data_IF_308928782712
#
_entry.id   IF_308928782712
#
_cell.length_a   1.000
_cell.length_b   1.000
_cell.length_c   1.000
_cell.angle_alpha   90.00
_cell.angle_beta   90.00
_cell.angle_gamma   90.00
#
_symmetry.space_group_name_H-M   'P 1'
#
loop_
_entity.id
_entity.type
_entity.pdbx_description
1 polymer ?
#
# COMPACT_ATOMS: atom_id res chain seq x y z
N UNK A 1 24.11 -21.90 5.48
CA UNK A 1 22.85 -21.57 4.23
C UNK A 1 22.50 -19.78 4.93
N UNK A 2 22.37 -19.93 6.52
CA UNK A 2 21.97 -18.42 6.01
C UNK A 2 22.59 -16.64 5.63
N UNK A 3 24.28 -17.13 5.79
CA UNK A 3 25.12 -16.27 5.34
C UNK A 3 24.82 -15.93 3.87
N UNK A 4 24.31 -17.25 3.30
CA UNK A 4 24.37 -17.04 1.70
C UNK A 4 23.03 -16.37 1.52
N UNK A 5 22.10 -16.79 2.18
CA UNK A 5 20.45 -15.93 2.01
C UNK A 5 20.93 -14.32 2.28
N UNK A 6 21.23 -14.26 3.28
CA UNK A 6 21.71 -12.82 3.38
C UNK A 6 22.28 -12.13 1.78
N UNK A 7 23.54 -12.60 1.63
CA UNK A 7 24.20 -11.97 0.31
C UNK A 7 23.40 -11.76 -0.67
N UNK A 8 22.63 -13.12 -0.76
CA UNK A 8 21.53 -12.55 -2.10
C UNK A 8 20.73 -12.15 -2.26
N UNK A 9 20.10 -11.80 -0.65
CA UNK A 9 19.16 -10.26 -0.58
C UNK A 9 19.77 -9.00 -0.65
N UNK A 10 20.75 -8.92 0.02
CA UNK A 10 21.96 -7.64 -0.47
C UNK A 10 22.01 -7.76 -1.48
N UNK A 11 22.76 -8.62 -2.18
CA UNK A 11 23.14 -8.29 -3.91
C UNK A 11 21.67 -7.90 -4.80
N UNK A 12 20.31 -8.24 -4.40
CA UNK A 12 19.24 -8.09 -5.52
C UNK A 12 18.87 -6.71 -4.62
N UNK A 13 18.68 -6.45 -3.35
CA UNK A 13 18.99 -4.79 -3.21
C UNK A 13 19.42 -3.66 -3.93
N UNK A 14 20.76 -4.59 -4.37
CA UNK A 14 21.78 -3.26 -5.07
C UNK A 14 21.97 -3.38 -6.33
N UNK A 15 20.65 -4.37 -6.71
CA UNK A 15 20.44 -4.53 -8.36
C UNK A 15 21.83 -5.74 -8.92
N UNK A 16 22.33 -6.21 -8.24
CA UNK A 16 23.62 -6.62 -8.81
C UNK A 16 23.74 -7.94 -9.03
N UNK A 17 22.38 -8.70 -8.06
CA UNK A 17 22.31 -10.11 -8.01
C UNK A 17 20.57 -10.44 -8.95
N UNK A 18 20.55 -11.77 -9.06
CA UNK A 18 18.93 -12.16 -9.43
C UNK A 18 19.11 -13.26 -8.99
N UNK A 19 17.48 -13.82 -8.66
CA UNK A 19 17.00 -14.80 -8.58
C UNK A 19 17.65 -16.08 -8.34
N UNK A 20 18.35 -16.15 -9.60
CA UNK A 20 19.60 -17.73 -9.44
C UNK A 20 20.45 -17.50 -7.96
N UNK A 21 20.94 -16.52 -7.33
CA UNK A 21 21.42 -16.46 -6.02
C UNK A 21 20.75 -16.68 -4.92
N UNK A 22 19.77 -17.10 -4.56
CA UNK A 22 18.83 -17.70 -3.88
C UNK A 22 18.98 -19.62 -3.66
N UNK A 23 19.19 -19.96 -2.74
CA UNK A 23 19.10 -21.46 -2.86
C UNK A 23 17.78 -22.01 -3.06
N UNK A 24 17.69 -23.10 -4.01
CA UNK A 24 16.18 -23.73 -4.67
C UNK A 24 15.98 -24.85 -3.10
N UNK A 25 15.07 -24.30 -2.48
CA UNK A 25 14.57 -24.67 -1.36
C UNK A 25 12.55 -24.40 -1.65
N UNK A 26 11.94 -25.52 -2.00
CA UNK A 26 10.33 -25.24 -1.72
C UNK A 26 9.57 -25.01 -0.26
N UNK A 27 10.84 -25.60 0.39
CA UNK A 27 10.18 -25.33 2.18
C UNK A 27 10.19 -23.83 2.13
N UNK A 28 11.09 -23.31 1.99
CA UNK A 28 11.39 -21.61 2.32
C UNK A 28 10.66 -20.75 1.51
N UNK A 29 9.97 -21.02 0.39
CA UNK A 29 8.72 -20.08 -0.46
C UNK A 29 7.56 -20.70 0.46
N UNK A 30 7.10 -21.84 1.04
CA UNK A 30 6.05 -22.41 1.77
C UNK A 30 6.03 -21.64 2.80
N UNK A 31 7.00 -21.50 3.89
CA UNK A 31 6.98 -20.82 4.91
C UNK A 31 7.00 -18.91 4.95
N UNK A 32 7.79 -18.70 3.59
CA UNK A 32 7.51 -17.23 3.34
C UNK A 32 6.01 -16.70 3.08
N UNK A 33 5.03 -17.16 2.42
CA UNK A 33 3.90 -17.28 2.05
C UNK A 33 3.27 -17.78 3.11
N UNK A 34 3.49 -18.50 4.22
CA UNK A 34 2.62 -18.65 5.65
C UNK A 34 2.85 -17.49 6.41
N UNK A 35 4.16 -17.39 6.61
CA UNK A 35 4.45 -15.72 7.43
C UNK A 35 3.25 -15.19 6.65
N UNK A 36 3.18 -14.59 5.41
CA UNK A 36 1.94 -13.89 4.84
C UNK A 36 0.90 -13.94 4.82
N UNK A 37 0.35 -14.91 4.93
CA UNK A 37 -1.01 -15.34 5.65
C UNK A 37 -1.29 -14.77 6.85
N UNK A 38 -0.32 -15.06 7.81
CA UNK A 38 0.10 -14.97 9.03
C UNK A 38 -0.25 -13.33 9.12
N UNK A 39 0.54 -12.54 8.85
CA UNK A 39 1.33 -10.54 9.38
C UNK A 39 0.17 -10.63 8.61
N UNK A 40 -0.41 -10.43 7.78
CA UNK A 40 -1.07 -9.52 6.49
C UNK A 40 -2.03 -9.08 7.03
N UNK A 41 -3.36 -9.92 7.83
CA UNK A 41 -4.45 -9.90 8.17
C UNK A 41 -4.30 -9.25 9.92
N UNK A 42 -3.28 -9.29 10.19
CA UNK A 42 -2.59 -8.61 11.69
C UNK A 42 -2.12 -7.11 10.89
N UNK A 43 -2.00 -6.76 10.00
CA UNK A 43 -1.20 -5.40 9.74
C UNK A 43 -2.42 -4.69 8.94
N UNK A 44 -3.62 -5.55 7.97
CA UNK A 44 -4.61 -4.63 6.93
C UNK A 44 -5.63 -4.48 7.66
N UNK A 45 -6.00 -4.54 8.71
CA UNK A 45 -7.27 -3.58 9.69
C UNK A 45 -9.06 -4.86 8.93
N UNK A 46 -8.72 -5.80 7.92
CA UNK A 46 -9.86 -6.29 7.04
C UNK A 46 -9.46 -6.25 5.79
N UNK A 47 -8.60 -5.40 5.56
CA UNK A 47 -8.69 -5.62 3.42
C UNK A 47 -7.69 -6.62 3.32
N UNK A 48 -7.83 -7.86 4.09
CA UNK A 48 -7.56 -9.21 3.96
C UNK A 48 -7.63 -9.70 2.29
N UNK A 49 -8.77 -9.84 2.26
CA UNK A 49 -9.09 -10.34 0.53
C UNK A 49 -8.92 -9.66 -0.42
N UNK A 50 -8.29 -8.13 -0.65
CA UNK A 50 -8.17 -7.62 -1.41
C UNK A 50 -6.20 -7.85 -1.43
N UNK A 51 -5.29 -8.00 -0.32
CA UNK A 51 -4.29 -7.92 -0.59
C UNK A 51 -3.75 -9.51 -1.31
N UNK A 52 -4.88 -10.85 -0.58
CA UNK A 52 -4.62 -11.54 -0.98
C UNK A 52 -4.78 -11.68 -2.41
N UNK A 53 -5.84 -11.29 -3.19
CA UNK A 53 -6.17 -11.63 -4.59
C UNK A 53 -4.95 -10.94 -5.35
N UNK A 54 -4.35 -9.81 -4.71
CA UNK A 54 -3.24 -9.05 -5.29
C UNK A 54 -2.20 -9.80 -4.84
N UNK A 55 -1.63 -10.51 -4.33
CA UNK A 55 -0.91 -11.59 -3.95
C UNK A 55 -1.18 -12.78 -5.22
N UNK A 56 -1.95 -13.75 -4.79
CA UNK A 56 -2.17 -14.02 -5.94
C UNK A 56 -2.85 -14.47 -7.12
N UNK A 57 -2.80 -12.67 -8.06
CA UNK A 57 -2.55 -12.67 -9.08
C UNK A 57 -0.97 -12.63 -9.75
N UNK A 58 -0.31 -12.23 -8.92
CA UNK A 58 1.46 -11.55 -8.80
C UNK A 58 1.82 -13.18 -9.02
N UNK A 59 1.45 -14.49 -7.98
CA UNK A 59 2.09 -14.96 -7.92
C UNK A 59 1.59 -16.16 -9.21
N UNK A 60 0.26 -16.04 -9.59
CA UNK A 60 -0.72 -16.66 -10.72
C UNK A 60 0.73 -16.39 -11.96
N UNK A 61 0.47 -14.97 -12.50
CA UNK A 61 1.09 -14.63 -13.20
C UNK A 61 2.86 -14.93 -13.68
N UNK A 62 3.41 -15.12 -12.99
CA UNK A 62 4.68 -15.55 -12.31
C UNK A 62 4.69 -16.97 -12.82
N UNK A 63 3.87 -17.47 -12.20
CA UNK A 63 3.88 -19.41 -12.25
C UNK A 63 3.42 -19.58 -13.94
N UNK A 64 2.34 -18.74 -14.73
CA UNK A 64 2.32 -18.59 -15.59
C UNK A 64 3.25 -18.63 -16.53
N UNK A 65 3.91 -17.51 -16.25
CA UNK A 65 5.11 -17.04 -17.35
C UNK A 65 6.48 -18.26 -16.81
N UNK A 66 6.80 -18.59 -15.81
CA UNK A 66 7.48 -19.50 -15.99
C UNK A 66 7.38 -21.29 -15.84
N UNK A 67 5.77 -21.60 -15.84
CA UNK A 67 5.72 -22.82 -16.02
C UNK A 67 5.81 -22.74 -17.61
N UNK A 68 5.86 -22.03 -18.44
CA UNK A 68 5.36 -22.62 -19.95
C UNK A 68 6.86 -22.24 -20.61
N UNK A 69 8.26 -22.04 -19.40
CA UNK A 69 9.63 -22.23 -19.72
C UNK A 69 10.28 -23.46 -19.10
N UNK A 70 9.49 -24.57 -18.58
CA UNK A 70 9.58 -25.36 -18.10
C UNK A 70 11.12 -25.35 -17.32
N UNK A 71 11.51 -24.22 -16.24
CA UNK A 71 12.34 -23.66 -16.03
C UNK A 71 11.92 -23.77 -14.04
N UNK A 72 11.09 -24.99 -13.61
CA UNK A 72 10.51 -25.50 -12.29
C UNK A 72 11.17 -24.60 -10.77
N UNK A 73 12.88 -24.71 -11.08
CA UNK A 73 13.80 -24.36 -9.76
C UNK A 73 13.48 -22.91 -10.03
N UNK A 74 13.94 -22.35 -11.49
CA UNK A 74 13.89 -20.75 -11.61
C UNK A 74 12.71 -20.24 -10.80
N UNK A 75 11.24 -20.51 -11.33
CA UNK A 75 10.35 -20.61 -10.53
C UNK A 75 9.99 -20.24 -8.75
N UNK A 76 10.75 -21.13 -8.04
CA UNK A 76 11.12 -21.18 -6.19
C UNK A 76 11.55 -20.01 -6.19
N UNK A 77 13.01 -20.02 -7.08
CA UNK A 77 13.83 -19.11 -6.88
C UNK A 77 13.18 -17.68 -7.13
N UNK A 78 12.49 -17.34 -7.96
CA UNK A 78 12.03 -16.19 -8.38
C UNK A 78 11.15 -15.36 -7.47
N UNK A 79 10.01 -16.70 -6.98
CA UNK A 79 9.11 -16.38 -6.01
C UNK A 79 9.74 -16.00 -4.90
N UNK A 80 10.80 -17.23 -4.36
CA UNK A 80 11.06 -16.44 -2.92
C UNK A 80 11.46 -15.06 -2.93
N UNK A 81 12.52 -14.97 -3.69
CA UNK A 81 13.33 -13.71 -4.21
C UNK A 81 12.15 -12.45 -4.14
N UNK A 82 11.31 -12.76 -4.79
CA UNK A 82 10.22 -11.78 -5.30
C UNK A 82 9.27 -11.67 -3.16
N UNK A 83 9.15 -12.48 -2.83
CA UNK A 83 8.45 -12.49 -1.99
C UNK A 83 9.26 -11.67 -0.43
N UNK A 84 10.41 -12.44 -0.45
CA UNK A 84 11.31 -11.53 0.36
C UNK A 84 11.95 -9.89 -0.09
N UNK A 85 11.87 -9.63 -0.79
CA UNK A 85 11.89 -8.03 -1.22
C UNK A 85 10.57 -7.81 -1.03
N UNK A 86 9.17 -8.27 -0.88
CA UNK A 86 8.06 -7.87 -0.26
C UNK A 86 7.98 -7.72 1.36
N UNK A 87 8.90 -8.48 1.75
CA UNK A 87 8.66 -8.59 2.73
C UNK A 87 9.73 -7.47 3.76
N UNK A 88 10.37 -7.35 3.14
CA UNK A 88 12.15 -6.39 3.17
C UNK A 88 10.76 -5.43 3.26
N UNK A 89 10.17 -4.79 2.32
CA UNK A 89 9.59 -3.50 2.07
C UNK A 89 8.66 -2.53 3.15
N UNK A 90 7.82 -4.44 3.48
CA UNK A 90 7.06 -4.54 4.57
C UNK A 90 7.66 -3.57 5.81
N UNK A 91 8.79 -4.39 6.09
CA UNK A 91 9.70 -4.31 7.31
C UNK A 91 10.30 -2.14 6.98
N UNK A 92 10.14 -2.05 6.19
CA UNK A 92 10.95 -0.62 6.02
C UNK A 92 9.70 0.20 6.00
N UNK A 93 8.63 0.03 5.59
CA UNK A 93 7.57 0.79 5.41
C UNK A 93 7.22 0.90 6.72
N UNK A 94 7.00 -0.18 7.78
CA UNK A 94 6.51 -0.43 9.55
C UNK A 94 7.66 0.84 10.01
N UNK A 95 8.71 0.72 9.94
CA UNK A 95 10.37 1.32 10.03
C UNK A 95 9.90 2.93 9.93
N UNK A 96 9.82 3.40 8.67
CA UNK A 96 8.93 4.29 8.22
C UNK A 96 7.72 5.49 9.35
N UNK A 97 6.62 4.35 8.99
CA UNK A 97 5.43 4.33 9.56
C UNK A 97 5.44 4.96 11.07
N UNK A 98 6.45 3.74 11.96
CA UNK A 98 6.80 4.06 13.70
C UNK A 98 7.95 5.30 13.50
N UNK A 99 8.96 5.55 12.66
CA UNK A 99 9.69 6.57 12.84
C UNK A 99 8.76 8.07 12.87
N UNK A 100 7.63 7.83 12.28
CA UNK A 100 7.19 9.26 11.58
C UNK A 100 5.95 9.61 13.13
N UNK A 101 4.89 8.05 13.67
CA UNK A 101 5.08 8.16 14.81
C UNK A 101 5.74 9.09 15.59
N UNK A 102 6.67 8.25 16.33
CA UNK A 102 7.86 8.78 17.22
C UNK A 102 7.95 10.14 16.84
N UNK A 103 8.19 10.90 15.58
CA UNK A 103 8.34 12.02 15.29
C UNK A 103 7.29 12.82 16.13
N UNK A 104 6.44 12.62 15.51
CA UNK A 104 4.46 13.34 15.77
C UNK A 104 4.54 13.12 17.34
N UNK A 105 4.74 12.30 18.03
CA UNK A 105 4.70 11.93 19.69
C UNK A 105 6.07 13.50 19.91
N UNK A 106 7.48 12.93 19.79
CA UNK A 106 7.89 13.97 20.22
C UNK A 106 7.32 15.71 20.07
N UNK A 107 7.10 15.90 18.72
CA UNK A 107 6.27 17.23 18.89
C UNK A 107 5.56 17.63 19.62
N UNK A 108 5.14 16.94 20.58
CA UNK A 108 3.31 16.98 21.19
C UNK A 108 2.18 16.80 20.60
N UNK A 109 2.53 16.86 19.22
CA UNK A 109 1.28 16.66 18.51
C UNK A 109 0.36 15.51 18.43
N UNK A 110 0.33 14.43 19.63
CA UNK A 110 -0.03 13.34 19.66
C UNK A 110 -0.97 13.13 21.06
N UNK A 111 -2.43 13.44 20.99
CA UNK A 111 -3.22 13.57 22.25
C UNK A 111 -3.89 11.88 22.03
N UNK A 112 -3.55 11.53 23.07
CA UNK A 112 -4.33 10.14 23.53
C UNK A 112 -3.49 9.30 23.13
N UNK A 113 -2.17 8.44 22.61
CA UNK A 113 -1.78 7.34 22.72
C UNK A 113 -1.47 7.04 24.35
N UNK A 114 -2.54 5.99 24.74
CA UNK A 114 -1.76 5.02 26.06
C UNK A 114 -1.44 4.15 25.84
N UNK A 115 -0.22 3.79 26.26
CA UNK A 115 0.53 2.63 25.67
C UNK A 115 0.10 1.35 26.08
N UNK A 116 -1.11 0.88 25.95
CA UNK A 116 -1.49 -0.26 26.44
C UNK A 116 -1.79 -1.22 25.56
N UNK A 117 -1.92 -0.82 24.45
CA UNK A 117 -2.83 -1.76 23.23
C UNK A 117 -2.67 -1.75 21.84
N UNK A 118 -1.63 -3.08 21.79
CA UNK A 118 -0.87 -3.17 20.41
C UNK A 118 -2.42 -2.69 18.76
N UNK A 119 -3.39 -3.28 19.29
CA UNK A 119 -4.74 -3.15 18.31
C UNK A 119 -4.83 -1.53 18.08
N UNK A 120 -4.44 -0.73 19.36
CA UNK A 120 -4.97 0.81 19.37
C UNK A 120 -3.68 1.63 17.93
N UNK A 121 -2.55 0.59 18.47
CA UNK A 121 -1.62 1.03 17.41
C UNK A 121 -2.00 1.15 15.84
N UNK A 122 -2.62 0.14 15.57
CA UNK A 122 -3.02 -0.06 13.90
C UNK A 122 -4.06 0.65 13.75
N UNK A 123 -5.32 1.28 14.86
CA UNK A 123 -5.91 2.30 14.64
C UNK A 123 -6.11 3.56 14.93
N UNK A 124 -5.24 3.92 15.13
CA UNK A 124 -4.44 5.56 15.28
C UNK A 124 -5.19 5.97 14.14
N UNK A 125 -6.13 6.24 13.91
CA UNK A 125 -6.43 7.86 12.76
C UNK A 125 -5.78 8.61 12.80
N UNK A 126 -4.89 9.10 11.75
CA UNK A 126 -4.59 10.25 11.85
C UNK A 126 -5.58 11.27 11.22
N UNK A 127 -5.43 12.16 12.39
CA UNK A 127 -6.38 13.21 11.92
C UNK A 127 -5.44 14.01 11.43
N UNK A 128 -6.10 14.40 10.20
CA UNK A 128 -5.50 15.61 8.90
C UNK A 128 -4.74 16.29 9.16
N UNK A 129 -4.66 16.82 10.38
CA UNK A 129 -4.03 18.14 10.92
C UNK A 129 -2.73 17.38 11.88
N UNK A 130 -2.27 16.46 11.98
CA UNK A 130 -1.80 16.21 12.66
C UNK A 130 -0.04 16.55 12.72
N UNK A 131 0.44 16.36 11.42
CA UNK A 131 1.52 16.71 10.75
C UNK A 131 2.20 17.78 10.14
N UNK A 132 2.72 18.82 10.25
CA UNK A 132 3.33 19.63 9.66
C UNK A 132 3.18 19.54 8.02
N UNK A 133 2.49 20.44 7.21
CA UNK A 133 3.19 19.97 5.89
C UNK A 133 4.10 20.06 4.76
N UNK A 134 5.36 20.61 5.50
CA UNK A 134 6.43 20.38 4.98
C UNK A 134 7.11 18.56 5.81
N UNK A 135 6.63 18.17 6.66
CA UNK A 135 7.06 16.69 6.90
C UNK A 135 6.01 15.63 6.01
N UNK A 136 4.59 15.78 5.75
CA UNK A 136 3.61 15.00 4.41
C UNK A 136 4.55 15.08 3.23
N UNK A 137 4.88 16.61 2.88
CA UNK A 137 5.63 16.66 1.31
C UNK A 137 6.97 15.59 1.32
N UNK A 138 7.41 15.87 2.43
CA UNK A 138 9.07 15.07 2.63
C UNK A 138 8.64 13.78 2.57
N UNK A 139 7.62 12.98 3.17
CA UNK A 139 7.40 11.41 3.59
C UNK A 139 6.85 11.04 2.20
N UNK A 140 5.81 12.10 1.64
CA UNK A 140 5.46 11.73 0.03
C UNK A 140 6.22 11.42 -0.86
N UNK A 141 7.75 12.52 -0.48
CA UNK A 141 8.35 12.28 -1.37
C UNK A 141 9.04 10.84 -1.13
N UNK A 142 9.71 10.76 -0.11
CA UNK A 142 9.92 9.13 0.53
C UNK A 142 9.69 8.20 0.36
N UNK A 143 8.10 8.22 0.37
CA UNK A 143 7.32 7.34 -0.19
C UNK A 143 7.44 6.96 -1.81
N UNK A 144 7.22 7.84 -2.50
CA UNK A 144 7.79 7.58 -4.07
C UNK A 144 9.16 7.02 -4.31
N UNK A 145 10.26 7.64 -4.02
CA UNK A 145 11.68 7.04 -4.14
C UNK A 145 11.75 5.60 -3.77
N UNK A 146 10.78 5.20 -2.64
CA UNK A 146 11.25 3.96 -1.69
C UNK A 146 10.15 2.56 -3.20
N UNK A 147 9.13 3.48 -3.75
CA UNK A 147 7.96 3.08 -4.56
C UNK A 147 8.96 2.63 -6.10
N UNK A 148 9.64 3.21 -6.56
CA UNK A 148 10.50 3.44 -7.50
C UNK A 148 11.58 2.07 -7.56
N UNK A 149 12.02 2.19 -6.31
CA UNK A 149 13.49 1.54 -5.92
C UNK A 149 12.89 0.25 -5.75
N UNK A 150 11.35 -0.07 -5.20
CA UNK A 150 11.55 -1.49 -4.99
C UNK A 150 10.39 -2.15 -6.02
N UNK A 151 9.83 -0.85 -7.40
CA UNK A 151 9.44 -1.02 -8.86
C UNK A 151 10.98 -1.70 -9.68
N UNK A 152 12.14 -0.78 -9.45
CA UNK A 152 13.18 -1.25 -10.04
C UNK A 152 13.83 -2.91 -9.53
N UNK A 153 13.88 -2.76 -8.31
CA UNK A 153 14.28 -4.60 -8.05
C UNK A 153 13.15 -5.46 -8.60
N UNK A 154 11.94 -5.42 -8.30
CA UNK A 154 10.95 -6.23 -9.22
C UNK A 154 11.46 -6.61 -10.68
N UNK A 155 11.14 -5.52 -11.41
CA UNK A 155 12.01 -5.45 -13.07
C UNK A 155 13.22 -5.96 -13.03
N UNK A 156 14.32 -6.04 -11.91
CA UNK A 156 15.64 -6.57 -12.14
C UNK A 156 15.40 -8.00 -12.04
N UNK A 157 14.51 -8.38 -11.09
CA UNK A 157 13.96 -9.90 -10.99
C UNK A 157 13.33 -10.98 -11.92
N UNK A 158 12.69 -10.15 -12.06
CA UNK A 158 11.49 -10.43 -13.38
C UNK A 158 12.47 -10.79 -14.61
N UNK A 159 13.71 -9.57 -15.34
CA UNK A 159 14.27 -9.52 -16.06
C UNK A 159 15.39 -10.57 -15.90
N UNK A 160 15.81 -10.90 -14.92
CA UNK A 160 16.89 -11.90 -14.72
C UNK A 160 16.09 -13.62 -14.51
N UNK A 161 15.09 -13.36 -14.51
CA UNK A 161 14.24 -14.71 -14.13
C UNK A 161 13.64 -15.11 -15.52
N UNK A 162 13.57 -14.14 -16.54
CA UNK A 162 12.66 -14.26 -17.65
C UNK A 162 14.04 -14.27 -18.67
N UNK A 163 14.66 -14.63 -20.02
CA UNK A 163 14.90 -14.25 -20.82
C UNK A 163 14.20 -13.12 -21.59
N UNK A 164 15.70 -12.05 -21.56
CA UNK A 164 15.02 -10.66 -21.89
C UNK A 164 13.96 -10.46 -22.84
N UNK A 165 13.85 -10.96 -23.98
CA UNK A 165 12.46 -11.01 -24.91
C UNK A 165 10.99 -10.96 -24.67
N UNK A 166 10.91 -12.37 -23.55
CA UNK A 166 9.58 -12.14 -22.84
C UNK A 166 9.71 -10.59 -22.02
N UNK A 167 10.41 -10.13 -21.30
CA UNK A 167 10.17 -9.06 -20.48
C UNK A 167 9.71 -7.98 -20.90
N UNK A 168 10.15 -7.30 -22.31
CA UNK A 168 9.61 -5.92 -22.92
C UNK A 168 7.88 -6.52 -23.39
N UNK A 169 7.47 -7.36 -23.73
CA UNK A 169 6.19 -8.06 -23.95
C UNK A 169 5.51 -8.04 -22.21
N UNK A 170 6.05 -8.02 -21.36
CA UNK A 170 5.16 -8.17 -20.08
C UNK A 170 5.26 -6.43 -19.68
N UNK A 171 5.97 -6.04 -19.63
CA UNK A 171 5.86 -4.52 -19.39
C UNK A 171 5.12 -3.72 -20.35
N UNK A 172 4.90 -4.45 -21.30
CA UNK A 172 4.19 -3.57 -22.62
C UNK A 172 1.99 -3.59 -21.95
N UNK A 173 2.41 -5.31 -21.43
CA UNK A 173 0.94 -5.44 -21.10
C UNK A 173 0.61 -4.84 -19.52
N UNK A 174 1.86 -4.72 -18.63
CA UNK A 174 1.51 -3.60 -17.55
C UNK A 174 1.30 -2.56 -17.46
N UNK A 175 1.81 -1.89 -18.43
CA UNK A 175 1.75 -0.68 -18.87
C UNK A 175 0.11 -0.36 -18.98
N UNK A 176 -0.15 -1.03 -20.39
CA UNK A 176 -1.72 -0.95 -20.55
C UNK A 176 -2.71 -1.18 -19.28
N UNK A 177 -2.28 -1.75 -18.57
CA UNK A 177 -3.39 -1.93 -17.34
C UNK A 177 -3.21 -1.26 -16.37
N UNK A 178 -2.03 -0.90 -16.06
CA UNK A 178 -1.77 0.44 -15.30
C UNK A 178 -2.21 1.91 -15.09
N UNK A 179 -1.48 2.32 -16.23
CA UNK A 179 -1.61 4.06 -16.75
C UNK A 179 -3.36 4.24 -16.67
N UNK A 180 -4.40 3.22 -17.81
CA UNK A 180 -6.19 3.77 -17.20
C UNK A 180 -6.43 3.96 -16.24
N UNK A 181 -5.57 3.09 -14.98
CA UNK A 181 -6.33 3.33 -13.63
C UNK A 181 -5.83 4.76 -13.16
N UNK A 182 -4.70 4.81 -13.08
CA UNK A 182 -3.86 5.90 -12.72
C UNK A 182 -4.12 7.06 -12.96
N UNK A 183 -4.74 7.21 -14.52
CA UNK A 183 -5.16 8.15 -15.66
C UNK A 183 -6.90 8.38 -14.45
N UNK A 184 -7.45 7.49 -14.36
CA UNK A 184 -8.81 7.40 -13.85
C UNK A 184 -8.86 8.06 -12.55
N UNK A 185 -7.80 7.31 -11.51
CA UNK A 185 -7.62 8.29 -10.25
C UNK A 185 -7.03 9.71 -10.06
N UNK A 186 -6.20 9.68 -11.19
CA UNK A 186 -5.96 11.17 -11.00
C UNK A 186 -7.12 11.99 -11.59
N UNK A 187 -7.91 12.02 -12.33
CA UNK A 187 -8.85 12.50 -12.51
C UNK A 187 -9.90 12.76 -11.64
N UNK A 188 -10.13 11.79 -10.83
CA UNK A 188 -11.10 11.58 -9.61
C UNK A 188 -10.79 12.46 -8.37
N UNK A 189 -9.30 12.26 -8.73
CA UNK A 189 -8.76 13.61 -7.30
C UNK A 189 -8.63 14.94 -8.06
N UNK A 190 -8.13 15.50 -9.22
CA UNK A 190 -8.44 16.51 -9.29
C UNK A 190 -9.80 17.30 -9.98
N UNK A 191 -11.08 16.94 -8.92
CA UNK A 191 -11.99 16.98 -9.34
C UNK A 191 -12.52 17.70 -10.34
N UNK A 192 -12.59 17.66 -11.33
CA UNK A 192 -12.93 17.53 -12.53
C UNK A 192 -14.24 17.06 -13.46
N UNK A 193 -14.64 15.94 -12.83
CA UNK A 193 -15.84 15.76 -12.56
C UNK A 193 -17.07 15.94 -12.01
N UNK A 194 -16.86 16.56 -10.88
CA UNK A 194 -18.08 17.24 -10.48
C UNK A 194 -18.43 18.80 -11.00
N UNK A 195 -19.16 17.98 -12.03
CA UNK A 195 -20.44 19.18 -12.74
C UNK A 195 -20.95 19.55 -11.24
N UNK A 196 -20.81 21.02 -11.03
CA UNK A 196 -21.69 21.77 -10.14
C UNK A 196 -23.07 21.08 -10.15
N UNK A 197 -23.42 20.37 -9.07
CA UNK A 197 -24.64 19.91 -8.49
C UNK A 197 -25.89 21.41 -8.86
N UNK A 198 -26.99 21.16 -9.99
CA UNK A 198 -28.01 21.90 -10.27
C UNK A 198 -28.30 22.45 -8.77
N UNK A 199 -28.30 23.86 -8.50
CA UNK A 199 -28.49 24.21 -7.52
C UNK A 199 -30.33 24.65 -7.45
N UNK A 200 -30.71 23.56 -6.97
CA UNK A 200 -32.06 23.28 -6.24
C UNK A 200 -32.30 24.73 -5.48
N UNK A 201 -33.03 25.48 -6.63
CA UNK A 201 -33.28 26.77 -5.41
C UNK A 201 -34.22 26.57 -4.73
N UNK A 202 -34.38 25.77 -3.34
CA UNK A 202 -35.41 25.80 -2.33
C UNK A 202 -36.11 27.17 -2.15
N UNK A 203 -37.29 27.50 -3.40
CA UNK A 203 -38.15 28.57 -3.26
C UNK A 203 -38.92 28.31 -1.81
N UNK A 204 -38.36 28.05 -0.70
CA UNK A 204 -39.45 27.91 0.16
C UNK A 204 -39.78 29.05 1.01
N UNK A 205 -40.91 29.60 0.65
CA UNK A 205 -41.43 31.26 0.94
C UNK A 205 -41.68 30.96 2.45
N UNK A 206 -41.69 31.77 3.27
CA UNK A 206 -42.03 31.92 4.53
C UNK A 206 -43.14 32.03 5.07
N UNK A 207 -43.83 31.04 5.56
CA UNK A 207 -45.25 30.90 5.88
C UNK A 207 -45.03 31.57 7.01
N UNK A 208 -45.94 32.94 6.98
CA UNK A 208 -46.55 33.82 7.84
C UNK A 208 -46.85 32.91 9.46
N UNK A 209 -46.52 32.65 10.50
CA UNK A 209 -46.86 32.02 11.54
C UNK A 209 -47.92 33.09 12.44
N UNK A 210 -49.14 32.69 12.66
CA UNK A 210 -50.12 33.76 13.21
C UNK A 210 -49.64 34.07 14.75
N UNK A 211 -49.78 35.12 15.18
CA UNK A 211 -49.31 35.87 16.48
C UNK A 211 -50.16 35.10 17.57
N UNK A 212 -49.26 34.88 18.73
CA UNK A 212 -50.23 34.06 19.82
C UNK A 212 -51.41 35.03 20.83
N UNK A 213 -52.29 34.71 21.24
CA UNK A 213 -53.07 35.79 21.84
C UNK A 213 -52.47 36.04 23.05
N UNK A 214 -52.68 37.40 23.65
CA UNK A 214 -51.78 38.02 24.91
C UNK A 214 -53.09 37.84 25.87
N UNK A 215 -52.32 37.19 26.88
CA UNK A 215 -52.68 36.64 28.13
C UNK A 215 -52.50 37.64 29.31
N UNK A 216 -53.96 37.92 29.15
CA UNK A 216 -54.41 39.16 30.32
C UNK A 216 -53.93 38.60 31.80
N UNK A 217 -53.06 39.82 32.43
CA UNK A 217 -53.27 39.03 33.88
C UNK A 217 -54.41 40.17 34.54
N UNK A 218 -54.92 40.04 35.93
CA UNK A 218 -56.02 40.59 36.65
C UNK A 218 -55.02 41.08 37.55
N UNK A 219 -55.25 42.38 37.88
CA UNK A 219 -54.57 43.19 39.30
C UNK A 219 -55.17 42.33 40.23
N UNK A 220 -54.81 42.44 41.35
CA UNK A 220 -55.58 42.01 42.99
C UNK A 220 -54.49 43.03 43.74
#
# INVERSE_FOLDING_TARGET
MIKQFFSAIWSIILLRGGPQSFPYSPITLILLVGVGLVIVPLASGGHLLLLLSSLSFMLMMVWILLHFTKKTERYVQTMTALLVCEWLMVIVLLIVWYSTLFLAALMGNVKGVSPGHLSDIFSIKFEKDTLPPAVIGFLGILMCLIAIWKLLININIIKQATEWRFFRSMVFIFLLNVVPNLIEQGMVSTGVTKAPAPKTINASAPVSTPASPTKVIPLK
#
